data_IF_025431698335
#
_entry.id   IF_025431698335
#
_cell.length_a   1.000
_cell.length_b   1.000
_cell.length_c   1.000
_cell.angle_alpha   90.00
_cell.angle_beta   90.00
_cell.angle_gamma   90.00
#
_symmetry.space_group_name_H-M   'P 1'
#
loop_
_entity.id
_entity.type
_entity.pdbx_description
1 polymer ?
#
# COMPACT_ATOMS: atom_id res chain seq x y z
N UNK A 1 14.75 -20.15 8.09
CA UNK A 1 14.89 -18.60 7.62
C UNK A 1 16.21 -18.58 7.17
N UNK A 2 16.66 -19.57 5.84
CA UNK A 2 18.13 -18.99 5.76
C UNK A 2 18.42 -17.85 4.88
N UNK A 3 19.13 -16.76 5.50
CA UNK A 3 19.00 -15.35 4.86
C UNK A 3 20.63 -15.49 3.19
N UNK A 4 21.49 -16.44 3.56
CA UNK A 4 22.51 -16.35 2.78
C UNK A 4 21.72 -16.92 1.60
N UNK A 5 21.33 -18.83 1.97
CA UNK A 5 20.85 -18.83 0.75
C UNK A 5 19.59 -17.82 -0.09
N UNK A 6 18.58 -17.15 0.32
CA UNK A 6 17.94 -16.31 -0.19
C UNK A 6 18.89 -15.19 -0.87
N UNK A 7 19.62 -14.65 -0.35
CA UNK A 7 20.35 -13.66 -1.46
C UNK A 7 20.98 -14.11 -2.33
N UNK A 8 22.01 -15.53 -2.58
CA UNK A 8 22.22 -16.30 -3.41
C UNK A 8 21.19 -16.83 -4.44
N UNK A 9 20.01 -16.39 -4.27
CA UNK A 9 18.72 -16.68 -5.28
C UNK A 9 17.96 -15.23 -5.77
N UNK A 10 19.04 -14.19 -5.41
CA UNK A 10 18.79 -13.21 -5.90
C UNK A 10 17.43 -12.28 -4.58
N UNK A 11 17.12 -12.92 -3.74
CA UNK A 11 15.94 -12.28 -3.02
C UNK A 11 16.75 -11.24 -2.29
N UNK A 12 16.29 -10.02 -1.36
CA UNK A 12 16.42 -8.86 -0.41
C UNK A 12 15.60 -8.89 0.27
N UNK A 13 16.41 -8.54 1.70
CA UNK A 13 15.91 -8.17 3.16
C UNK A 13 15.09 -6.75 2.61
N UNK A 14 13.98 -6.60 3.05
CA UNK A 14 12.91 -5.14 2.64
C UNK A 14 12.73 -4.92 4.02
N UNK A 15 13.59 -4.37 4.62
CA UNK A 15 13.35 -3.83 5.95
C UNK A 15 11.93 -2.24 6.71
N UNK A 16 10.99 -2.71 7.01
CA UNK A 16 9.85 -1.62 7.33
C UNK A 16 9.43 -1.34 8.85
N UNK A 17 9.75 -0.25 8.74
CA UNK A 17 9.52 0.54 10.34
C UNK A 17 7.74 0.55 10.33
N UNK A 18 7.32 0.53 11.62
CA UNK A 18 6.33 0.90 12.08
C UNK A 18 5.10 2.03 11.43
N UNK A 19 4.47 2.22 11.14
CA UNK A 19 3.99 3.66 10.80
C UNK A 19 2.40 3.63 10.71
N UNK A 20 1.88 5.20 10.65
CA UNK A 20 0.62 5.13 10.42
C UNK A 20 -0.01 4.75 9.05
N UNK A 21 -0.68 4.45 8.51
CA UNK A 21 -1.66 3.68 7.45
C UNK A 21 -2.49 4.54 7.05
N UNK A 22 -2.96 5.08 6.11
CA UNK A 22 -4.53 5.18 5.73
C UNK A 22 -4.63 3.98 4.83
N UNK A 23 -5.95 3.10 4.81
CA UNK A 23 -6.23 2.34 3.90
C UNK A 23 -7.21 1.70 3.12
N UNK A 24 -7.47 2.16 1.69
CA UNK A 24 -9.07 2.16 0.84
C UNK A 24 -8.83 1.20 0.31
N UNK A 25 -10.50 0.65 0.23
CA UNK A 25 -10.40 -0.89 -0.64
C UNK A 25 -10.49 -0.09 -2.16
N UNK A 26 -9.73 -0.84 -2.73
CA UNK A 26 -9.83 -0.29 -4.28
C UNK A 26 -10.36 -1.76 -4.81
N UNK A 27 -11.46 -0.72 -5.52
CA UNK A 27 -12.95 -1.57 -5.61
C UNK A 27 -13.22 -1.39 -7.47
N UNK A 28 -12.50 -2.52 -7.88
CA UNK A 28 -12.64 -2.56 -9.68
C UNK A 28 -12.60 -4.13 -9.88
N UNK A 29 -12.66 -4.16 -11.20
CA UNK A 29 -12.01 -5.55 -11.83
C UNK A 29 -10.48 -5.61 -12.51
N UNK A 30 -9.59 -4.56 -12.22
CA UNK A 30 -8.33 -4.86 -12.69
C UNK A 30 -7.59 -3.51 -12.00
N UNK A 31 -6.46 -3.77 -12.20
CA UNK A 31 -5.40 -3.07 -11.28
C UNK A 31 -5.56 -1.36 -11.53
N UNK A 32 -6.42 -0.80 -12.54
CA UNK A 32 -6.64 0.46 -12.64
C UNK A 32 -7.59 1.21 -11.67
N UNK A 33 -8.05 0.39 -10.75
CA UNK A 33 -9.05 1.01 -9.22
C UNK A 33 -7.70 1.10 -8.46
N UNK A 34 -6.66 0.86 -8.25
CA UNK A 34 -4.71 1.30 -7.56
C UNK A 34 -4.54 2.45 -8.37
N UNK A 35 -4.50 2.58 -9.25
CA UNK A 35 -3.60 4.26 -10.10
C UNK A 35 -5.08 5.12 -9.91
N UNK A 36 -6.36 5.10 -9.89
CA UNK A 36 -7.57 5.72 -9.55
C UNK A 36 -7.49 6.61 -7.96
N UNK A 37 -7.31 5.33 -6.99
CA UNK A 37 -7.40 5.43 -5.39
C UNK A 37 -5.97 6.02 -5.15
N UNK A 38 -4.70 5.94 -6.10
CA UNK A 38 -3.74 6.68 -5.54
C UNK A 38 -3.54 8.31 -5.81
N UNK A 39 -4.82 8.21 -7.13
CA UNK A 39 -5.08 9.95 -7.97
C UNK A 39 -5.39 10.62 -6.70
N UNK A 40 -6.88 9.82 -6.49
CA UNK A 40 -7.96 10.35 -4.76
C UNK A 40 -7.35 10.61 -3.63
N UNK A 41 -5.87 9.58 -3.66
CA UNK A 41 -5.53 9.89 -2.38
C UNK A 41 -4.28 11.18 -2.41
N UNK A 42 -3.89 11.95 -3.44
CA UNK A 42 -2.91 12.85 -3.07
C UNK A 42 -3.95 14.01 -3.57
N UNK A 43 -4.47 13.77 -4.68
CA UNK A 43 -5.62 15.18 -4.90
C UNK A 43 -7.01 15.56 -3.75
N UNK A 44 -7.61 14.42 -3.52
CA UNK A 44 -8.57 14.35 -2.34
C UNK A 44 -8.69 14.53 -1.44
N UNK A 45 -7.47 13.23 -0.89
CA UNK A 45 -7.77 12.92 0.37
C UNK A 45 -6.63 14.09 1.33
N UNK A 46 -5.11 13.77 1.15
CA UNK A 46 -4.34 14.83 1.47
C UNK A 46 -4.40 16.07 1.90
N UNK A 47 -5.19 16.76 0.88
CA UNK A 47 -5.66 18.43 1.20
C UNK A 47 -6.31 18.61 2.04
N UNK A 48 -7.30 17.75 3.04
CA UNK A 48 -8.39 18.08 3.35
C UNK A 48 -7.84 17.74 4.95
N UNK A 49 -6.62 16.67 4.98
CA UNK A 49 -6.84 15.74 6.42
C UNK A 49 -5.53 16.27 6.80
N UNK A 50 -4.94 17.02 6.82
CA UNK A 50 -3.89 17.66 7.78
C UNK A 50 -2.88 16.67 7.81
N UNK A 51 -2.31 15.25 6.82
CA UNK A 51 -1.29 14.60 6.83
C UNK A 51 -0.55 15.20 5.62
N UNK A 52 0.74 14.21 5.46
CA UNK A 52 1.29 14.23 4.36
C UNK A 52 1.75 12.75 4.18
N UNK A 53 2.02 12.40 2.73
CA UNK A 53 2.34 11.09 2.42
C UNK A 53 3.52 10.97 3.26
N UNK A 54 4.05 9.73 3.54
CA UNK A 54 4.98 9.52 4.28
C UNK A 54 5.93 8.51 3.02
N UNK A 55 7.50 8.66 3.46
CA UNK A 55 8.42 7.95 2.36
C UNK A 55 8.54 6.38 2.64
N UNK A 56 7.74 5.93 3.47
CA UNK A 56 8.02 4.55 4.16
C UNK A 56 6.97 3.74 2.95
N UNK A 57 7.32 2.67 3.03
CA UNK A 57 6.72 1.62 1.98
C UNK A 57 5.58 1.36 2.47
N UNK A 58 4.91 1.25 1.44
CA UNK A 58 3.19 1.15 0.60
C UNK A 58 2.99 -0.49 0.53
N UNK A 59 1.93 -0.95 0.66
CA UNK A 59 1.22 -1.87 0.61
C UNK A 59 -0.16 -2.24 -0.58
N UNK A 60 -0.29 -3.41 -1.29
CA UNK A 60 -1.38 -3.58 -1.65
C UNK A 60 -1.58 -5.01 -1.61
N UNK A 61 -2.65 -5.13 -0.29
CA UNK A 61 -3.15 -6.68 -0.38
C UNK A 61 -4.10 -7.01 -0.74
N UNK A 62 -3.59 -8.18 -1.34
CA UNK A 62 -4.60 -8.90 -2.52
C UNK A 62 -5.21 -10.12 -1.39
N UNK A 63 -6.44 -10.18 -1.68
CA UNK A 63 -7.44 -11.46 -0.93
C UNK A 63 -7.60 -12.36 -1.54
N UNK A 64 -6.98 -13.92 -1.00
CA UNK A 64 -7.43 -14.77 -1.69
C UNK A 64 -8.65 -15.19 -1.72
N UNK A 65 -9.59 -14.46 -2.23
CA UNK A 65 -11.09 -14.70 -2.87
C UNK A 65 -11.77 -14.36 -1.79
N UNK A 66 -11.15 -14.17 -0.46
CA UNK A 66 -12.55 -13.51 0.73
C UNK A 66 -13.28 -12.48 0.94
N UNK A 67 -12.85 -11.34 -0.32
CA UNK A 67 -13.61 -10.46 -0.70
C UNK A 67 -13.81 -9.82 -1.85
N UNK A 68 -14.48 -10.52 -2.48
CA UNK A 68 -14.33 -10.70 -4.17
C UNK A 68 -15.06 -9.34 -4.75
N UNK A 69 -15.43 -8.24 -3.87
CA UNK A 69 -15.99 -7.02 -4.48
C UNK A 69 -14.92 -6.27 -4.52
N UNK A 70 -13.94 -6.66 -3.40
CA UNK A 70 -12.70 -5.88 -3.29
C UNK A 70 -11.15 -6.29 -3.89
N UNK A 71 -10.74 -5.50 -5.38
CA UNK A 71 -9.54 -6.18 -5.85
C UNK A 71 -8.40 -6.26 -4.77
N UNK A 72 -8.06 -4.85 -3.69
CA UNK A 72 -7.00 -5.09 -2.98
C UNK A 72 -7.43 -4.11 -2.26
N UNK A 73 -6.51 -3.66 -1.02
CA UNK A 73 -6.45 -2.77 -0.43
C UNK A 73 -5.44 -2.71 -0.27
N UNK A 74 -5.52 -1.03 -0.51
CA UNK A 74 -4.09 0.08 -0.73
C UNK A 74 -3.77 0.16 0.15
N UNK A 75 -2.52 0.09 1.26
CA UNK A 75 -2.03 0.80 2.22
C UNK A 75 -1.14 2.13 2.49
N UNK A 76 -1.52 3.08 2.21
CA UNK A 76 -0.52 4.15 2.13
C UNK A 76 0.08 4.85 3.60
N UNK A 77 1.50 4.66 3.76
CA UNK A 77 2.07 5.48 4.74
C UNK A 77 1.61 7.40 4.82
N UNK A 78 1.26 7.45 5.86
CA UNK A 78 1.34 8.62 6.48
C UNK A 78 1.58 9.29 7.50
N UNK A 79 2.49 10.60 7.65
CA UNK A 79 2.89 11.58 9.16
C UNK A 79 1.90 12.59 9.27
N UNK A 80 1.82 13.18 10.48
CA UNK A 80 1.07 14.29 10.26
C UNK A 80 1.77 15.55 9.96
N UNK A 81 1.26 16.51 9.24
CA UNK A 81 2.22 17.74 8.51
C UNK A 81 2.82 18.62 10.26
#
# INVERSE_FOLDING_TARGET
FDQEDLEKKGFRIWDVNPGTYVVFDCVGEDGDCIAKTWTMFYKEFLPQMGYEASEETDYELYFDGTRPDVFCELWIPIKKK
#
